data_IF_272053469697
#
_entry.id   IF_272053469697
#
_cell.length_a   1.000
_cell.length_b   1.000
_cell.length_c   1.000
_cell.angle_alpha   90.00
_cell.angle_beta   90.00
_cell.angle_gamma   90.00
#
_symmetry.space_group_name_H-M   'P 1'
#
loop_
_entity.id
_entity.type
_entity.pdbx_description
1 polymer ?
#
# COMPACT_ATOMS: atom_id res chain seq x y z
N UNK A 1 -14.21 17.56 16.92
CA UNK A 1 -13.02 18.55 16.02
C UNK A 1 -13.82 18.81 14.97
N UNK A 2 -14.82 19.98 14.82
CA UNK A 2 -15.20 19.69 13.45
C UNK A 2 -14.48 20.71 12.42
N UNK A 3 -14.30 20.11 11.29
CA UNK A 3 -13.06 20.69 10.13
C UNK A 3 -13.81 21.84 9.53
N UNK A 4 -12.79 22.79 9.09
CA UNK A 4 -13.89 23.54 8.27
C UNK A 4 -13.83 22.78 6.67
N UNK A 5 -15.14 23.66 6.01
CA UNK A 5 -15.72 23.07 4.98
C UNK A 5 -15.57 24.49 3.98
N UNK A 6 -14.71 24.08 2.89
CA UNK A 6 -14.33 25.17 1.45
C UNK A 6 -15.33 24.47 0.75
N UNK A 7 -15.64 25.18 -0.10
CA UNK A 7 -16.81 24.67 -1.57
C UNK A 7 -15.50 24.82 -2.68
N UNK A 8 -15.39 24.04 -3.30
CA UNK A 8 -14.40 23.71 -4.55
C UNK A 8 -14.16 25.43 -5.75
N UNK A 9 -14.93 25.69 -5.70
CA UNK A 9 -15.12 27.38 -6.58
C UNK A 9 -14.35 27.74 -5.46
N UNK A 10 -14.69 28.47 -4.32
CA UNK A 10 -14.06 28.81 -3.22
C UNK A 10 -12.67 28.46 -3.10
N UNK A 11 -12.11 27.53 -2.69
CA UNK A 11 -10.90 27.02 -2.95
C UNK A 11 -10.30 27.88 -3.95
N UNK A 12 -10.54 27.93 -5.34
CA UNK A 12 -9.65 28.03 -6.14
C UNK A 12 -9.80 29.95 -6.16
N UNK A 13 -10.67 30.15 -5.29
CA UNK A 13 -10.38 31.72 -5.58
C UNK A 13 -9.91 32.71 -4.53
N UNK A 14 -10.09 31.66 -3.16
CA UNK A 14 -9.22 31.89 -2.51
C UNK A 14 -8.22 30.87 -1.72
N UNK A 15 -7.06 31.22 -2.09
CA UNK A 15 -6.05 30.27 -1.68
C UNK A 15 -5.42 30.99 -0.33
N UNK A 16 -5.47 32.24 -0.47
CA UNK A 16 -4.65 33.47 0.56
C UNK A 16 -5.71 32.76 2.07
N UNK A 17 -6.90 32.70 2.04
CA UNK A 17 -7.70 32.16 3.11
C UNK A 17 -6.87 30.53 3.91
N UNK A 18 -6.37 30.16 2.80
CA UNK A 18 -5.62 28.64 3.56
C UNK A 18 -4.76 28.45 4.33
N UNK A 19 -3.95 29.79 3.76
CA UNK A 19 -2.53 29.70 4.85
C UNK A 19 -2.81 29.63 6.37
N UNK A 20 -3.57 30.07 6.76
CA UNK A 20 -3.71 29.93 8.00
C UNK A 20 -4.40 28.85 8.54
N UNK A 21 -4.72 28.15 8.04
CA UNK A 21 -5.60 26.91 8.40
C UNK A 21 -4.89 25.31 8.09
N UNK A 22 -4.81 24.78 9.40
CA UNK A 22 -3.78 23.35 9.02
C UNK A 22 -4.67 22.13 7.99
N UNK A 23 -5.64 21.79 8.21
CA UNK A 23 -6.91 21.23 7.27
C UNK A 23 -7.87 21.68 7.00
N UNK A 24 -8.15 21.28 5.77
CA UNK A 24 -9.59 21.88 4.85
C UNK A 24 -10.10 20.92 4.28
N UNK A 25 -11.72 21.17 4.66
CA UNK A 25 -12.44 19.83 3.91
C UNK A 25 -12.68 20.39 2.07
N UNK A 26 -12.30 20.32 1.47
CA UNK A 26 -13.09 20.26 0.00
C UNK A 26 -14.23 19.60 -0.37
N UNK A 27 -15.70 20.33 -0.43
CA UNK A 27 -16.64 19.57 -0.38
C UNK A 27 -17.05 20.30 -1.72
N UNK A 28 -18.07 19.58 -2.77
CA UNK A 28 -19.12 20.01 -3.40
C UNK A 28 -20.05 20.59 -2.58
N UNK A 29 -20.68 22.28 -3.13
CA UNK A 29 -21.45 22.72 -1.66
C UNK A 29 -22.71 22.00 -2.51
N UNK A 30 -22.92 21.84 -3.99
CA UNK A 30 -24.42 21.26 -4.26
C UNK A 30 -24.82 20.12 -3.88
N UNK A 31 -23.57 18.58 -3.62
CA UNK A 31 -24.40 17.53 -3.13
C UNK A 31 -23.64 17.36 -1.81
N UNK A 32 -23.32 18.16 -1.29
CA UNK A 32 -22.47 18.60 -0.03
C UNK A 32 -21.37 17.24 0.10
N UNK A 33 -21.12 16.29 -0.99
CA UNK A 33 -19.92 15.72 -1.03
C UNK A 33 -18.62 16.13 -1.00
N UNK A 34 -17.47 15.26 -0.69
CA UNK A 34 -16.17 15.16 0.12
C UNK A 34 -15.52 15.46 -1.28
N UNK A 35 -14.92 16.20 -1.88
CA UNK A 35 -14.11 15.80 -2.80
C UNK A 35 -12.23 15.83 -2.75
N UNK A 36 -12.17 16.56 -1.23
CA UNK A 36 -10.86 16.64 -1.21
C UNK A 36 -10.31 17.27 0.09
N UNK A 37 -9.17 17.27 0.65
CA UNK A 37 -8.78 17.35 1.84
C UNK A 37 -7.67 18.55 1.52
N UNK A 38 -7.45 19.22 1.84
CA UNK A 38 -6.25 20.43 2.03
C UNK A 38 -5.37 20.38 3.23
N UNK A 39 -3.90 20.63 3.41
CA UNK A 39 -3.20 20.43 4.43
C UNK A 39 -2.33 21.57 4.11
N UNK A 40 -2.03 21.68 5.00
CA UNK A 40 -0.72 23.12 5.16
C UNK A 40 0.28 22.26 5.00
N UNK A 41 1.41 23.27 4.66
CA UNK A 41 2.77 22.50 3.78
C UNK A 41 3.63 21.84 5.51
N UNK A 42 3.41 22.52 6.73
CA UNK A 42 3.96 21.86 7.81
C UNK A 42 3.14 19.80 7.99
N UNK A 43 2.17 20.37 8.08
CA UNK A 43 1.08 19.08 8.44
C UNK A 43 1.04 18.08 7.32
N UNK A 44 1.14 18.66 5.42
CA UNK A 44 1.51 17.51 4.94
C UNK A 44 3.21 16.84 4.76
N UNK A 45 4.19 17.70 5.17
CA UNK A 45 5.56 17.25 5.35
C UNK A 45 5.12 15.95 6.55
N UNK A 46 4.57 16.25 7.52
CA UNK A 46 4.90 15.58 8.58
C UNK A 46 4.13 13.84 8.21
N UNK A 47 2.63 14.81 7.24
CA UNK A 47 1.88 13.41 7.04
C UNK A 47 2.74 12.34 5.81
N UNK A 48 3.39 13.06 4.99
CA UNK A 48 4.15 12.33 3.80
C UNK A 48 5.29 11.41 4.76
N UNK A 49 5.88 11.90 5.76
CA UNK A 49 6.72 11.40 6.60
C UNK A 49 6.10 9.87 7.55
N UNK A 50 5.37 10.10 7.59
CA UNK A 50 4.48 9.01 8.23
C UNK A 50 4.02 8.18 7.36
N UNK A 51 3.46 8.26 6.38
CA UNK A 51 3.28 7.18 5.59
C UNK A 51 4.33 7.21 4.57
N UNK A 52 5.28 7.40 4.67
CA UNK A 52 6.92 6.42 4.29
C UNK A 52 7.81 5.90 5.32
N UNK A 53 7.40 6.08 6.29
CA UNK A 53 7.66 5.18 7.52
C UNK A 53 6.46 4.27 7.54
N UNK A 54 5.61 4.32 7.56
CA UNK A 54 4.23 3.50 7.61
C UNK A 54 4.46 2.53 6.44
N UNK A 55 4.67 2.77 5.16
CA UNK A 55 5.23 1.52 4.16
C UNK A 55 6.62 1.29 4.33
N UNK A 56 7.68 1.55 5.02
CA UNK A 56 8.53 0.67 5.34
C UNK A 56 8.88 -0.01 6.14
N UNK A 57 7.62 0.00 7.23
CA UNK A 57 7.03 -0.71 8.44
C UNK A 57 6.66 -2.15 7.44
N UNK A 58 5.57 -1.89 7.11
CA UNK A 58 5.08 -2.74 6.54
C UNK A 58 5.85 -3.51 5.31
N UNK A 59 6.87 -3.09 4.37
CA UNK A 59 7.35 -3.76 3.72
C UNK A 59 8.54 -4.70 4.63
N UNK A 60 8.78 -4.34 6.33
CA UNK A 60 9.99 -4.37 6.68
C UNK A 60 8.84 -6.00 7.51
N UNK A 61 7.64 -5.85 7.89
CA UNK A 61 6.76 -6.79 8.31
C UNK A 61 6.68 -7.77 7.41
N UNK A 62 6.68 -7.78 6.32
CA UNK A 62 6.47 -8.62 5.09
C UNK A 62 7.60 -9.82 5.07
N UNK A 63 9.14 -8.70 4.85
CA UNK A 63 9.75 -9.02 4.58
C UNK A 63 10.55 -10.08 5.84
N UNK A 64 9.83 -9.43 6.98
CA UNK A 64 10.21 -10.35 8.56
C UNK A 64 9.19 -11.99 8.38
N UNK A 65 7.80 -11.84 7.83
CA UNK A 65 7.03 -12.62 7.68
C UNK A 65 7.35 -13.79 6.33
N UNK A 66 8.34 -13.29 5.88
CA UNK A 66 8.73 -14.29 5.11
C UNK A 66 10.29 -14.71 5.61
N UNK A 67 10.91 -13.64 6.03
CA UNK A 67 12.20 -14.65 6.86
C UNK A 67 12.45 -15.33 7.37
N UNK A 68 11.17 -15.56 8.88
CA UNK A 68 10.79 -16.79 9.47
C UNK A 68 10.86 -18.14 9.32
N UNK A 69 10.44 -17.79 7.84
CA UNK A 69 10.59 -19.21 6.78
C UNK A 69 11.83 -19.64 6.03
N UNK A 70 12.75 -18.47 6.20
CA UNK A 70 13.79 -19.03 5.50
C UNK A 70 15.12 -19.25 6.38
N UNK A 71 15.15 -20.50 5.99
CA UNK A 71 16.18 -21.64 6.66
C UNK A 71 15.15 -22.90 7.19
N UNK A 72 13.85 -22.44 7.43
CA UNK A 72 13.15 -23.34 7.65
C UNK A 72 12.03 -24.33 6.71
N UNK A 73 12.33 -23.89 5.50
CA UNK A 73 11.84 -24.79 4.40
C UNK A 73 13.06 -25.58 3.94
N UNK A 74 12.81 -26.92 4.59
CA UNK A 74 13.80 -27.90 3.77
C UNK A 74 12.72 -27.79 2.25
N UNK A 75 13.37 -27.44 1.17
CA UNK A 75 12.90 -27.98 -0.52
C UNK A 75 13.45 -29.09 -0.22
N UNK A 76 12.70 -30.41 -0.71
CA UNK A 76 12.78 -31.70 -1.27
C UNK A 76 13.25 -31.42 -2.39
N UNK A 77 14.93 -32.28 -2.40
CA UNK A 77 15.85 -32.08 -3.51
C UNK A 77 14.87 -32.28 -4.98
N UNK A 78 13.90 -32.86 -5.23
CA UNK A 78 13.47 -33.26 -6.95
C UNK A 78 12.70 -31.61 -7.05
N UNK A 79 12.85 -30.34 -6.25
CA UNK A 79 12.18 -29.59 -6.52
C UNK A 79 13.54 -27.95 -6.47
N UNK A 80 14.44 -28.92 -6.07
CA UNK A 80 15.93 -27.67 -6.12
C UNK A 80 16.31 -27.51 -7.04
N UNK A 81 16.57 -26.20 -7.39
CA UNK A 81 17.38 -25.28 -8.74
C UNK A 81 16.43 -25.69 -9.53
N UNK A 82 14.93 -25.88 -9.66
CA UNK A 82 14.33 -25.80 -10.80
C UNK A 82 13.65 -24.45 -11.08
N UNK A 83 13.35 -24.00 -12.34
CA UNK A 83 13.10 -21.87 -12.79
C UNK A 83 11.26 -22.89 -12.45
N UNK A 84 10.79 -21.64 -12.52
CA UNK A 84 9.66 -20.84 -11.91
C UNK A 84 8.44 -21.80 -13.29
N UNK A 85 8.61 -22.38 -14.28
CA UNK A 85 7.79 -22.59 -15.61
C UNK A 85 8.08 -24.01 -15.55
N UNK A 86 9.15 -24.77 -14.55
CA UNK A 86 9.60 -26.25 -14.34
C UNK A 86 9.06 -26.80 -12.95
N UNK A 87 8.98 -25.27 -12.18
CA UNK A 87 8.14 -26.03 -10.56
C UNK A 87 6.52 -26.40 -10.87
N UNK A 88 5.99 -25.23 -11.82
CA UNK A 88 4.78 -25.42 -11.98
C UNK A 88 4.31 -26.92 -12.57
N UNK A 89 4.92 -27.21 -13.62
CA UNK A 89 4.98 -28.66 -14.09
C UNK A 89 4.97 -29.44 -13.30
N UNK A 90 6.37 -29.63 -12.37
CA UNK A 90 6.60 -30.85 -11.58
C UNK A 90 5.22 -30.71 -10.52
N UNK A 91 4.72 -29.71 -9.96
CA UNK A 91 3.52 -29.54 -9.60
C UNK A 91 2.57 -30.13 -9.63
N UNK A 92 2.44 -29.69 -11.05
CA UNK A 92 1.34 -30.43 -11.63
C UNK A 92 1.29 -32.12 -12.12
N UNK A 93 2.35 -32.61 -12.57
CA UNK A 93 2.61 -34.05 -12.39
C UNK A 93 2.33 -35.04 -11.14
N UNK A 94 2.46 -34.13 -10.17
CA UNK A 94 2.59 -34.40 -8.77
C UNK A 94 1.30 -34.71 -7.96
N UNK A 95 0.77 -33.69 -8.43
CA UNK A 95 -1.06 -33.58 -8.38
C UNK A 95 -1.82 -34.30 -9.31
N UNK A 96 -1.56 -34.63 -10.33
CA UNK A 96 -1.92 -35.74 -11.00
C UNK A 96 -1.64 -37.87 -10.89
N UNK A 97 -1.09 -37.60 -10.22
CA UNK A 97 -0.16 -39.02 -9.58
C UNK A 97 0.87 -39.66 -10.65
N UNK A 98 0.87 -38.98 -11.63
CA UNK A 98 2.23 -39.62 -12.33
C UNK A 98 3.31 -39.32 -12.06
N UNK A 99 3.88 -40.34 -11.06
CA UNK A 99 5.34 -40.67 -10.83
C UNK A 99 6.04 -40.80 -11.95
N UNK A 100 6.97 -40.11 -12.88
CA UNK A 100 7.63 -40.47 -14.08
C UNK A 100 8.94 -41.44 -13.25
N UNK A 101 8.74 -42.99 -13.70
CA UNK A 101 9.93 -44.11 -13.60
C UNK A 101 10.19 -43.71 -14.50
N UNK A 102 11.33 -43.11 -14.24
CA UNK A 102 12.79 -43.41 -15.16
C UNK A 102 13.84 -43.49 -14.62
#
# INVERSE_FOLDING_TARGET
MRMPKIGVREFTKSFNKLQNMEIVEIVDKKTNELKGIYLSKEQAIEFLKYLREKKQKAKEEKLRKIMQYAGAIKIDEKFENLSSKELKTEIAKAKAGINGDN
#
